data_IF_232455614554
#
_entry.id   IF_232455614554
#
_cell.length_a   1.000
_cell.length_b   1.000
_cell.length_c   1.000
_cell.angle_alpha   90.00
_cell.angle_beta   90.00
_cell.angle_gamma   90.00
#
_symmetry.space_group_name_H-M   'P 1'
#
loop_
_entity.id
_entity.type
_entity.pdbx_description
1 polymer ?
#
# COMPACT_ATOMS: atom_id res chain seq x y z
N UNK A 1 -3.11 -21.94 -23.37
CA UNK A 1 -3.62 -21.54 -22.07
C UNK A 1 -1.97 -20.92 -21.68
N UNK A 2 -2.94 -19.95 -20.56
CA UNK A 2 -1.39 -18.71 -20.39
C UNK A 2 -0.77 -19.52 -19.66
N UNK A 3 0.76 -19.31 -19.70
CA UNK A 3 1.93 -19.61 -18.50
C UNK A 3 2.28 -18.77 -17.96
N UNK A 4 2.48 -18.00 -17.93
CA UNK A 4 3.73 -16.72 -17.88
C UNK A 4 2.97 -15.26 -18.04
N UNK A 5 2.39 -14.11 -16.80
CA UNK A 5 1.58 -13.03 -16.96
C UNK A 5 2.76 -12.26 -16.79
N UNK A 6 2.78 -11.20 -17.36
CA UNK A 6 3.99 -10.08 -16.69
C UNK A 6 2.65 -8.65 -16.41
N UNK A 7 2.80 -8.69 -15.21
CA UNK A 7 1.95 -7.18 -14.87
C UNK A 7 2.70 -6.58 -14.30
N UNK A 8 1.85 -5.18 -15.09
CA UNK A 8 2.40 -3.81 -14.43
C UNK A 8 1.92 -2.99 -13.57
N UNK A 9 2.76 -2.78 -12.31
CA UNK A 9 1.96 -2.26 -11.24
C UNK A 9 2.40 -0.73 -11.32
N UNK A 10 1.05 -0.32 -12.07
CA UNK A 10 0.72 1.52 -11.20
C UNK A 10 0.48 1.34 -10.12
N UNK A 11 1.34 2.94 -9.48
CA UNK A 11 0.68 3.23 -7.82
C UNK A 11 -0.37 4.00 -8.43
N UNK A 12 -1.24 4.10 -9.25
CA UNK A 12 -2.81 4.33 -9.30
C UNK A 12 -3.96 3.50 -8.53
N UNK A 13 -4.92 4.24 -8.16
CA UNK A 13 -6.09 3.60 -7.58
C UNK A 13 -6.35 1.88 -8.27
N UNK A 14 -5.96 2.44 -10.25
CA UNK A 14 -6.62 0.92 -10.71
C UNK A 14 -5.68 -0.21 -10.55
N UNK A 15 -4.28 0.02 -10.11
CA UNK A 15 -2.81 -1.31 -10.36
C UNK A 15 -3.04 -2.40 -9.41
N UNK A 16 -3.87 -2.31 -8.12
CA UNK A 16 -3.98 -3.13 -7.01
C UNK A 16 -5.18 -3.94 -7.66
N UNK A 17 -6.26 -3.53 -8.64
CA UNK A 17 -7.04 -4.34 -9.08
C UNK A 17 -6.67 -5.16 -9.83
N UNK A 18 -5.54 -4.54 -10.64
CA UNK A 18 -4.77 -5.34 -11.85
C UNK A 18 -4.00 -6.55 -11.31
N UNK A 19 -3.19 -5.88 -10.31
CA UNK A 19 -2.74 -6.95 -9.66
C UNK A 19 -3.48 -8.25 -8.88
N UNK A 20 -5.26 -7.67 -8.18
CA UNK A 20 -5.32 -8.60 -7.67
C UNK A 20 -6.21 -9.52 -8.87
N UNK A 21 -6.92 -9.42 -10.00
CA UNK A 21 -7.46 -10.07 -10.60
C UNK A 21 -6.28 -10.51 -11.42
N UNK A 22 -5.01 -10.35 -12.27
CA UNK A 22 -3.92 -11.05 -12.50
C UNK A 22 -3.59 -12.19 -11.57
N UNK A 23 -3.23 -12.13 -10.64
CA UNK A 23 -2.89 -13.20 -9.39
C UNK A 23 -4.03 -13.98 -9.64
N UNK A 24 -5.87 -13.58 -9.43
CA UNK A 24 -6.35 -14.78 -9.45
C UNK A 24 -6.52 -15.76 -10.58
N UNK A 25 -6.45 -15.29 -11.94
CA UNK A 25 -5.99 -15.41 -13.19
C UNK A 25 -5.01 -16.90 -13.00
N UNK A 26 -3.94 -16.24 -12.84
CA UNK A 26 -2.57 -16.90 -12.82
C UNK A 26 -2.92 -18.20 -11.89
N UNK A 27 -3.47 -17.61 -10.72
CA UNK A 27 -3.74 -19.21 -9.70
C UNK A 27 -4.37 -19.98 -10.52
N UNK A 28 -5.94 -19.79 -11.10
CA UNK A 28 -6.57 -20.45 -11.81
C UNK A 28 -6.01 -21.31 -12.95
N UNK A 29 -5.12 -21.02 -13.85
CA UNK A 29 -4.91 -21.10 -14.86
C UNK A 29 -3.34 -21.80 -14.69
N UNK A 30 -2.68 -21.48 -13.31
CA UNK A 30 -1.31 -22.18 -13.05
C UNK A 30 -0.23 -21.98 -13.59
N UNK A 31 -0.06 -20.67 -13.86
CA UNK A 31 0.92 -19.34 -14.57
C UNK A 31 1.70 -19.30 -13.22
N UNK A 32 2.83 -19.14 -13.75
CA UNK A 32 4.00 -17.64 -13.05
C UNK A 32 3.53 -15.77 -13.16
N UNK A 33 3.99 -15.22 -12.47
CA UNK A 33 3.64 -13.87 -12.61
C UNK A 33 5.24 -12.96 -12.63
N UNK A 34 5.50 -12.20 -13.41
CA UNK A 34 6.18 -11.19 -13.47
C UNK A 34 5.72 -9.90 -13.18
N UNK A 35 6.27 -9.15 -12.29
CA UNK A 35 5.64 -8.00 -11.42
C UNK A 35 6.70 -6.68 -12.39
N UNK A 36 6.40 -5.57 -13.11
CA UNK A 36 7.05 -4.72 -13.70
C UNK A 36 6.63 -3.51 -12.39
N UNK A 37 7.62 -3.23 -12.03
CA UNK A 37 7.23 -2.06 -10.87
C UNK A 37 7.69 -0.80 -11.78
N UNK A 38 7.43 0.51 -11.62
CA UNK A 38 7.81 1.79 -11.72
C UNK A 38 9.04 2.03 -11.67
N UNK A 39 9.77 2.21 -13.07
CA UNK A 39 11.05 3.21 -12.18
C UNK A 39 10.96 4.11 -11.71
N UNK A 40 11.95 4.35 -11.07
CA UNK A 40 12.36 5.77 -9.65
C UNK A 40 12.67 6.80 -10.91
N UNK A 41 12.26 8.23 -10.92
CA UNK A 41 12.50 9.09 -12.00
C UNK A 41 13.71 9.02 -12.38
N UNK A 42 14.41 9.72 -13.17
CA UNK A 42 15.83 9.21 -13.49
C UNK A 42 16.51 10.49 -13.18
N UNK A 43 15.75 11.70 -12.62
CA UNK A 43 16.36 13.12 -12.09
C UNK A 43 16.97 12.96 -10.54
N UNK A 44 16.59 11.77 -9.74
CA UNK A 44 16.93 11.22 -8.32
C UNK A 44 18.50 10.57 -8.83
N UNK A 45 19.53 11.22 -7.91
CA UNK A 45 20.88 11.13 -8.08
C UNK A 45 21.28 9.74 -7.52
N UNK A 46 20.36 9.03 -7.34
CA UNK A 46 20.35 7.75 -6.28
C UNK A 46 19.87 6.55 -7.37
N UNK A 47 20.94 6.23 -8.09
CA UNK A 47 21.01 5.10 -8.75
C UNK A 47 21.74 3.90 -8.25
N UNK A 48 20.43 2.71 -7.79
CA UNK A 48 20.92 1.81 -6.98
C UNK A 48 19.57 1.77 -6.40
N UNK A 49 18.72 2.34 -5.15
CA UNK A 49 17.70 1.85 -4.28
C UNK A 49 16.36 1.70 -5.22
N UNK A 50 15.77 0.60 -5.68
CA UNK A 50 14.91 0.66 -6.04
C UNK A 50 13.99 0.56 -5.28
N UNK A 51 12.44 1.33 -4.99
CA UNK A 51 12.07 1.45 -4.24
C UNK A 51 11.10 -0.07 -3.44
N UNK A 52 11.50 -0.39 -1.94
CA UNK A 52 11.76 -1.41 -1.45
C UNK A 52 10.72 -1.86 -1.19
N UNK A 53 9.11 -1.18 -0.79
CA UNK A 53 8.38 -0.92 -0.40
C UNK A 53 7.06 -1.76 -1.79
N UNK A 54 7.47 -1.48 -3.41
CA UNK A 54 6.76 -1.87 -4.05
C UNK A 54 6.82 -3.55 -4.12
N UNK A 55 8.22 -4.26 -4.08
CA UNK A 55 8.44 -5.45 -4.34
C UNK A 55 8.32 -6.11 -3.00
N UNK A 56 8.10 -5.68 -1.77
CA UNK A 56 7.88 -6.62 -0.55
C UNK A 56 6.25 -6.54 -0.85
N UNK A 57 5.49 -5.52 -1.26
CA UNK A 57 3.71 -5.61 -1.34
C UNK A 57 3.34 -6.97 -2.22
N UNK A 58 3.94 -6.59 -3.76
CA UNK A 58 3.65 -7.78 -4.81
C UNK A 58 4.32 -9.28 -4.49
N UNK A 59 5.33 -9.31 -3.84
CA UNK A 59 5.93 -10.66 -3.66
C UNK A 59 4.60 -10.98 -2.30
N UNK A 60 4.15 -10.15 -1.34
CA UNK A 60 3.46 -10.84 -0.27
C UNK A 60 2.02 -11.58 -0.58
N UNK A 61 1.70 -10.59 -2.05
CA UNK A 61 0.89 -10.49 -2.69
C UNK A 61 0.27 -11.70 -3.05
N UNK A 62 1.89 -12.26 -4.29
CA UNK A 62 1.93 -13.34 -4.63
C UNK A 62 2.59 -14.46 -4.00
N UNK A 63 2.97 -14.36 -3.09
CA UNK A 63 2.81 -15.99 -1.90
C UNK A 63 1.63 -15.82 -1.02
N UNK A 64 1.09 -14.94 -0.82
CA UNK A 64 -0.56 -15.33 -0.17
C UNK A 64 -1.04 -16.18 -1.20
N UNK A 65 -1.17 -16.08 -2.55
CA UNK A 65 -1.92 -16.50 -3.39
C UNK A 65 -1.19 -17.87 -3.63
N UNK A 66 -0.03 -18.37 -3.37
CA UNK A 66 0.79 -19.69 -3.64
C UNK A 66 1.34 -19.49 -4.91
N UNK A 67 1.37 -18.01 -5.57
CA UNK A 67 2.37 -18.20 -6.59
C UNK A 67 3.89 -18.19 -6.86
N UNK A 68 4.44 -18.82 -7.90
CA UNK A 68 5.62 -18.41 -8.65
C UNK A 68 5.88 -17.37 -8.81
N UNK A 69 6.53 -16.39 -8.43
CA UNK A 69 6.72 -14.89 -8.76
C UNK A 69 7.80 -14.48 -9.29
N UNK A 70 8.07 -13.73 -10.02
CA UNK A 70 9.68 -12.65 -10.20
C UNK A 70 8.92 -10.97 -10.31
N UNK A 71 10.22 -10.46 -9.63
CA UNK A 71 10.26 -8.88 -10.33
C UNK A 71 10.94 -8.49 -11.33
N UNK A 72 10.55 -8.14 -12.62
CA UNK A 72 11.71 -7.38 -13.62
C UNK A 72 12.48 -6.85 -13.29
N UNK A 73 13.67 -6.88 -13.33
CA UNK A 73 15.19 -5.78 -13.00
C UNK A 73 15.44 -6.30 -11.86
N UNK A 74 14.87 -6.92 -10.78
CA UNK A 74 15.79 -7.16 -9.16
C UNK A 74 16.76 -8.05 -9.34
N UNK A 75 17.30 -8.57 -10.49
CA UNK A 75 18.82 -8.83 -11.18
C UNK A 75 19.96 -8.42 -10.08
N UNK A 76 20.46 -8.84 -9.57
CA UNK A 76 22.29 -8.51 -9.06
C UNK A 76 22.99 -7.30 -10.41
N UNK A 77 23.50 -6.63 -9.59
CA UNK A 77 24.41 -5.70 -10.70
C UNK A 77 25.30 -6.66 -11.17
N UNK A 78 25.29 -7.15 -12.10
CA UNK A 78 26.42 -7.67 -13.46
C UNK A 78 25.50 -9.25 -14.25
N UNK A 79 24.52 -9.22 -13.84
CA UNK A 79 23.38 -10.20 -14.69
C UNK A 79 23.13 -9.14 -16.11
N UNK A 80 23.01 -9.18 -17.26
CA UNK A 80 22.85 -7.98 -18.09
C UNK A 80 21.38 -7.93 -18.62
N UNK A 81 20.79 -7.87 -17.74
CA UNK A 81 19.30 -7.79 -18.08
C UNK A 81 18.71 -6.58 -18.23
N UNK A 82 18.14 -6.18 -18.98
CA UNK A 82 17.46 -4.86 -20.11
C UNK A 82 17.05 -4.28 -18.62
N UNK A 83 17.19 -2.94 -18.27
CA UNK A 83 17.06 -1.95 -17.22
C UNK A 83 15.37 -1.71 -17.50
N UNK A 84 14.85 -2.58 -16.77
CA UNK A 84 13.08 -2.68 -16.23
C UNK A 84 12.71 -1.24 -16.76
N UNK A 85 13.28 -0.32 -16.55
CA UNK A 85 12.32 0.97 -16.33
C UNK A 85 12.41 2.03 -17.52
N UNK A 86 12.86 1.29 -18.48
CA UNK A 86 12.62 2.18 -20.14
C UNK A 86 12.05 1.20 -21.11
N UNK A 87 11.60 0.14 -20.28
CA UNK A 87 11.53 -0.77 -21.57
C UNK A 87 9.72 -0.87 -21.95
N UNK A 88 9.45 -0.46 -23.18
CA UNK A 88 8.06 -0.65 -23.44
C UNK A 88 7.51 -2.49 -22.99
N UNK A 89 6.10 -1.93 -21.87
CA UNK A 89 5.58 -3.47 -21.24
C UNK A 89 5.76 -5.04 -22.45
N UNK A 90 5.33 -4.59 -23.50
CA UNK A 90 5.28 -5.44 -24.25
C UNK A 90 6.75 -5.82 -24.91
N UNK A 91 7.50 -4.67 -25.03
CA UNK A 91 9.15 -5.50 -25.62
C UNK A 91 9.76 -6.57 -24.56
N UNK A 92 9.35 -6.28 -23.16
CA UNK A 92 9.68 -6.78 -21.92
C UNK A 92 9.10 -8.16 -21.43
N UNK A 93 7.85 -7.89 -21.96
CA UNK A 93 6.98 -9.21 -21.85
C UNK A 93 7.44 -10.43 -22.85
N UNK A 94 7.87 -9.86 -23.60
CA UNK A 94 8.59 -11.01 -25.10
C UNK A 94 9.84 -11.08 -24.48
N UNK A 95 10.68 -10.41 -24.30
CA UNK A 95 12.12 -10.63 -23.30
C UNK A 95 12.23 -11.78 -22.25
N UNK A 96 11.14 -11.31 -21.51
CA UNK A 96 10.43 -12.88 -20.73
C UNK A 96 10.28 -13.99 -20.44
N UNK A 97 9.81 -13.94 -21.61
CA UNK A 97 9.06 -14.85 -22.13
C UNK A 97 7.47 -15.53 -21.67
N UNK A 98 7.08 -13.99 -21.36
CA UNK A 98 5.83 -13.43 -20.79
C UNK A 98 4.52 -14.16 -22.21
N UNK A 99 3.51 -14.70 -21.88
CA UNK A 99 2.29 -15.16 -22.73
C UNK A 99 1.78 -14.19 -22.38
N UNK A 100 0.96 -13.27 -21.56
CA UNK A 100 0.23 -12.49 -21.33
C UNK A 100 0.59 -11.16 -20.81
N UNK A 101 0.06 -9.74 -20.82
CA UNK A 101 0.19 -8.51 -19.78
C UNK A 101 -0.93 -8.38 -19.81
N UNK A 102 -0.99 -8.25 -17.79
CA UNK A 102 -1.44 -7.81 -17.18
C UNK A 102 -1.46 -6.18 -16.98
N UNK A 103 -2.53 -5.56 -17.43
CA UNK A 103 -2.72 -3.78 -17.05
C UNK A 103 -4.11 -3.44 -16.20
N UNK A 104 -3.96 -2.55 -15.53
CA UNK A 104 -5.09 -1.88 -14.74
C UNK A 104 -5.91 -0.87 -15.89
N UNK A 105 -7.45 -1.14 -15.90
CA UNK A 105 -7.85 0.00 -16.57
C UNK A 105 -7.84 1.17 -16.34
N UNK A 106 -7.67 2.09 -17.13
CA UNK A 106 -7.29 3.59 -16.98
C UNK A 106 -8.34 4.43 -16.21
N UNK A 107 -8.25 4.59 -15.34
CA UNK A 107 -9.33 5.71 -15.00
C UNK A 107 -10.59 7.06 -15.62
N UNK A 108 -11.22 7.32 -15.06
CA UNK A 108 -12.29 8.09 -16.68
C UNK A 108 -11.23 9.34 -16.79
N UNK A 109 -10.55 10.06 -15.57
CA UNK A 109 -10.03 11.45 -16.04
C UNK A 109 -8.55 10.95 -15.84
N UNK A 110 -7.87 9.60 -16.58
CA UNK A 110 -6.40 9.56 -17.26
C UNK A 110 -6.09 10.80 -17.70
N UNK A 111 -5.26 10.98 -17.65
CA UNK A 111 -4.14 11.90 -19.04
C UNK A 111 -4.08 11.42 -20.27
N UNK A 112 -3.91 12.31 -21.45
CA UNK A 112 -3.82 12.39 -22.76
C UNK A 112 -2.41 11.21 -22.79
N UNK A 113 -1.19 11.17 -22.14
CA UNK A 113 -0.46 10.80 -22.12
C UNK A 113 -0.09 9.07 -21.70
N UNK A 114 -0.88 9.23 -20.75
CA UNK A 114 -1.54 7.46 -20.24
C UNK A 114 -2.69 6.89 -21.12
N UNK A 115 -3.62 7.58 -21.59
CA UNK A 115 -3.95 6.92 -22.99
C UNK A 115 -3.37 6.88 -24.42
N UNK A 116 -2.71 7.43 -24.67
CA UNK A 116 -1.49 7.41 -25.67
C UNK A 116 -0.56 5.70 -25.79
N UNK A 117 -0.02 5.87 -24.29
CA UNK A 117 0.67 5.10 -23.96
C UNK A 117 0.01 4.06 -24.09
N UNK A 118 -1.47 3.89 -23.21
CA UNK A 118 -1.93 2.25 -23.55
C UNK A 118 -2.56 1.85 -25.05
N UNK A 119 -2.89 2.97 -25.87
CA UNK A 119 -2.98 2.94 -27.16
C UNK A 119 -1.93 2.12 -28.20
N UNK A 120 -0.87 2.90 -27.78
CA UNK A 120 0.64 2.04 -28.43
C UNK A 120 0.72 0.83 -27.95
N UNK A 121 0.49 0.72 -26.75
CA UNK A 121 0.88 -0.86 -26.27
C UNK A 121 -0.29 -1.69 -26.54
N UNK A 122 -1.32 -1.63 -27.04
CA UNK A 122 -2.07 -2.43 -27.69
C UNK A 122 -2.38 -2.45 -28.62
N UNK A 123 -1.80 -1.39 -30.00
CA UNK A 123 -1.58 -1.78 -31.11
C UNK A 123 -0.28 -2.47 -31.44
N UNK A 124 0.99 -2.34 -30.59
CA UNK A 124 2.24 -2.51 -30.85
C UNK A 124 2.75 -4.18 -30.53
N UNK A 125 1.85 -4.43 -29.32
CA UNK A 125 2.06 -5.45 -28.22
C UNK A 125 2.32 -7.10 -29.09
N UNK A 126 3.00 -7.62 -29.82
CA UNK A 126 2.99 -9.17 -29.82
C UNK A 126 2.01 -10.24 -28.83
N UNK A 127 2.29 -9.56 -27.42
CA UNK A 127 1.95 -10.39 -26.50
C UNK A 127 0.54 -10.03 -25.98
N UNK A 128 -0.81 -11.05 -25.96
CA UNK A 128 -1.80 -10.73 -25.68
C UNK A 128 -1.92 -9.74 -24.22
N UNK A 129 -2.71 -8.54 -24.36
CA UNK A 129 -3.28 -7.61 -23.43
C UNK A 129 -4.27 -7.39 -23.02
N UNK A 130 -4.65 -7.67 -21.39
CA UNK A 130 -5.17 -8.26 -20.50
C UNK A 130 -5.94 -6.87 -19.78
N UNK A 131 -6.64 -6.03 -19.93
CA UNK A 131 -7.12 -5.17 -19.44
C UNK A 131 -8.22 -5.25 -18.29
N UNK A 132 -7.78 -5.50 -17.04
CA UNK A 132 -8.23 -5.87 -15.54
C UNK A 132 -9.42 -4.70 -15.13
N UNK A 133 -10.21 -4.31 -15.73
CA UNK A 133 -11.80 -3.60 -15.52
C UNK A 133 -12.46 -4.10 -14.12
N UNK A 134 -12.76 -3.23 -13.57
CA UNK A 134 -13.40 -3.15 -12.33
C UNK A 134 -14.77 -2.52 -11.86
N UNK A 135 -16.01 -3.14 -12.46
CA UNK A 135 -17.41 -2.23 -12.24
C UNK A 135 -17.41 -2.31 -10.66
N UNK A 136 -17.50 -1.28 -9.97
CA UNK A 136 -17.51 -1.18 -8.84
C UNK A 136 -18.97 -0.16 -7.95
N UNK A 137 -19.77 -0.75 -7.01
CA UNK A 137 -20.78 0.33 -6.82
C UNK A 137 -19.95 1.38 -6.16
N UNK A 138 -20.62 2.36 -6.17
CA UNK A 138 -20.04 4.05 -5.47
C UNK A 138 -19.92 3.78 -4.12
N UNK A 139 -19.95 2.63 -3.20
CA UNK A 139 -19.79 2.51 -2.06
C UNK A 139 -18.58 1.55 -1.83
N UNK A 140 -18.44 1.53 -2.72
CA UNK A 140 -17.33 -0.18 -2.96
C UNK A 140 -15.99 0.81 -3.18
N UNK A 141 -16.26 2.09 -3.82
CA UNK A 141 -15.05 2.83 -4.48
C UNK A 141 -14.95 3.27 -3.42
N UNK A 142 -15.42 4.01 -2.52
CA UNK A 142 -15.14 4.99 -1.22
C UNK A 142 -14.81 4.32 -0.35
N UNK A 143 -15.47 3.05 0.11
CA UNK A 143 -14.50 2.19 1.27
C UNK A 143 -13.08 1.73 0.77
N UNK A 144 -12.87 1.49 -0.63
CA UNK A 144 -11.46 0.76 -0.81
C UNK A 144 -10.87 1.95 -1.08
N UNK A 145 -11.35 2.92 -1.38
CA UNK A 145 -10.46 4.30 -1.63
C UNK A 145 -9.95 4.66 -0.14
N UNK A 146 -10.75 5.05 0.75
CA UNK A 146 -10.23 4.93 2.57
C UNK A 146 -9.26 4.41 2.57
N UNK A 147 -8.95 3.02 2.54
CA UNK A 147 -8.27 1.81 3.27
C UNK A 147 -7.11 2.37 2.45
N UNK A 148 -7.28 2.47 0.72
CA UNK A 148 -6.14 2.69 -0.03
C UNK A 148 -5.07 4.12 0.50
N UNK A 149 -6.10 4.88 0.45
CA UNK A 149 -5.21 6.07 1.39
C UNK A 149 -4.76 5.92 2.68
N UNK A 150 -5.09 5.06 3.89
CA UNK A 150 -4.51 5.09 4.89
C UNK A 150 -3.22 3.92 4.58
N UNK A 151 -3.53 3.19 3.74
CA UNK A 151 -2.09 2.63 3.01
C UNK A 151 -1.07 3.54 2.55
N UNK A 152 -1.68 4.49 1.95
CA UNK A 152 -0.65 5.46 0.84
C UNK A 152 -0.30 6.29 2.40
N UNK A 153 -0.42 6.79 3.14
CA UNK A 153 -0.41 7.89 4.52
C UNK A 153 0.67 7.17 5.24
N UNK A 154 0.71 5.59 5.57
CA UNK A 154 1.67 4.65 5.94
C UNK A 154 3.12 4.82 5.14
N UNK A 155 2.97 4.45 3.98
CA UNK A 155 3.56 4.22 3.17
C UNK A 155 4.96 5.27 3.38
N UNK A 156 4.04 6.91 2.85
CA UNK A 156 4.37 8.16 2.73
C UNK A 156 5.55 8.73 4.04
N UNK A 157 4.59 8.09 5.08
CA UNK A 157 5.57 8.24 6.50
C UNK A 157 6.94 7.76 6.42
N UNK A 158 6.56 5.87 6.08
CA UNK A 158 7.95 5.37 6.44
C UNK A 158 9.09 5.45 5.08
N UNK A 159 8.50 6.43 3.95
CA UNK A 159 9.31 6.50 3.24
C UNK A 159 10.25 7.89 3.24
N UNK A 160 9.59 9.15 4.04
CA UNK A 160 10.13 10.36 4.95
C UNK A 160 11.32 9.69 6.15
N UNK A 161 10.92 8.61 6.70
CA UNK A 161 11.67 8.26 7.91
C UNK A 161 12.95 7.83 7.31
N UNK A 162 12.80 6.65 6.05
CA UNK A 162 13.89 6.19 5.59
C UNK A 162 15.25 6.84 4.65
N UNK A 163 14.09 7.66 4.51
CA UNK A 163 15.02 8.60 3.65
C UNK A 163 15.85 9.71 4.59
N UNK A 164 15.16 10.59 6.09
CA UNK A 164 15.75 10.79 6.46
C UNK A 164 17.02 10.34 7.39
N UNK A 165 16.82 8.93 7.27
CA UNK A 165 18.06 8.05 7.86
C UNK A 165 19.56 8.08 6.50
N UNK A 166 18.84 8.04 5.42
CA UNK A 166 20.08 8.20 4.57
C UNK A 166 20.70 9.56 4.19
N UNK A 167 20.14 10.36 4.29
CA UNK A 167 20.61 11.95 4.33
C UNK A 167 21.10 12.54 5.52
N UNK A 168 21.82 11.81 6.48
CA UNK A 168 22.47 12.48 7.76
C UNK A 168 23.59 13.37 7.51
N UNK A 169 23.73 13.75 6.25
CA UNK A 169 25.25 14.52 5.37
C UNK A 169 24.71 15.66 5.28
N UNK A 170 23.29 16.03 5.24
CA UNK A 170 23.16 17.21 4.40
C UNK A 170 22.26 17.98 5.22
N UNK A 171 21.25 17.49 6.41
CA UNK A 171 20.53 18.58 7.43
C UNK A 171 20.87 18.36 8.84
N UNK A 172 20.90 19.46 9.45
CA UNK A 172 21.09 19.65 10.88
C UNK A 172 20.91 18.81 11.63
N UNK A 173 21.78 18.25 12.20
CA UNK A 173 21.51 16.78 13.12
C UNK A 173 20.48 16.89 14.21
N UNK A 174 20.10 17.78 15.33
CA UNK A 174 19.72 18.10 16.23
C UNK A 174 18.27 18.55 15.40
N UNK A 175 17.93 18.95 14.03
CA UNK A 175 16.47 19.07 13.52
C UNK A 175 15.97 17.48 12.88
N UNK A 176 16.83 16.64 12.78
CA UNK A 176 16.65 15.45 11.99
C UNK A 176 16.33 14.69 13.60
N UNK A 177 17.28 14.66 14.57
CA UNK A 177 17.27 13.90 16.00
C UNK A 177 15.77 14.18 16.49
N UNK A 178 15.28 15.75 16.29
CA UNK A 178 13.84 15.80 17.07
C UNK A 178 12.59 15.55 15.93
N UNK A 179 12.69 15.04 14.79
CA UNK A 179 11.87 14.68 13.80
C UNK A 179 12.21 13.11 13.89
N UNK A 180 13.15 12.52 14.37
CA UNK A 180 13.43 10.96 14.42
C UNK A 180 12.59 10.76 15.82
N UNK A 181 12.57 11.46 16.66
CA UNK A 181 12.84 11.20 18.30
C UNK A 181 10.80 10.88 18.33
N UNK A 182 9.85 11.85 17.49
CA UNK A 182 8.77 11.75 17.16
C UNK A 182 8.17 10.61 16.16
N UNK A 183 8.85 10.01 15.67
CA UNK A 183 8.40 9.40 14.31
C UNK A 183 7.88 8.21 14.54
N UNK A 184 8.51 7.18 16.21
CA UNK A 184 7.62 5.81 16.23
C UNK A 184 5.87 6.34 16.73
N UNK A 185 5.93 7.30 17.60
CA UNK A 185 4.84 7.99 18.09
C UNK A 185 3.45 7.66 16.84
N UNK A 186 4.33 9.43 15.63
CA UNK A 186 3.55 9.18 14.45
C UNK A 186 3.18 7.84 13.83
N UNK A 187 3.95 6.91 13.52
CA UNK A 187 3.77 6.10 13.29
C UNK A 187 2.93 5.05 13.85
N UNK A 188 3.15 4.48 15.25
CA UNK A 188 1.76 4.09 15.99
C UNK A 188 0.97 4.83 16.13
N UNK A 189 0.25 6.11 16.15
CA UNK A 189 -0.96 6.82 15.80
C UNK A 189 -1.63 6.66 14.20
N UNK A 190 -0.81 6.68 13.81
CA UNK A 190 -0.96 6.17 12.22
C UNK A 190 -1.64 4.49 11.85
N UNK A 191 -0.77 3.75 12.57
CA UNK A 191 -1.54 2.65 12.07
C UNK A 191 -2.38 2.09 13.22
N UNK A 192 -2.39 2.70 14.38
CA UNK A 192 -3.55 2.35 15.53
C UNK A 192 -4.97 3.03 14.29
N UNK A 193 -4.63 4.37 13.83
CA UNK A 193 -5.68 4.96 12.95
C UNK A 193 -6.14 3.90 11.60
N UNK A 194 -5.27 3.43 10.88
CA UNK A 194 -5.41 2.42 10.13
C UNK A 194 -5.93 0.93 10.21
N UNK A 195 -5.69 1.02 11.68
CA UNK A 195 -5.77 -1.24 12.51
C UNK A 195 -7.11 -0.67 13.17
N UNK A 196 -7.12 0.62 13.64
CA UNK A 196 -8.20 0.70 14.38
C UNK A 196 -8.90 1.89 13.61
N UNK A 197 -9.25 2.08 12.23
CA UNK A 197 -10.31 2.83 11.52
C UNK A 197 -11.46 1.85 11.31
N UNK A 198 -12.73 2.11 12.09
CA UNK A 198 -13.78 1.48 12.20
C UNK A 198 -14.23 0.29 10.68
N UNK A 199 -13.56 1.27 9.84
CA UNK A 199 -13.63 0.60 8.35
C UNK A 199 -13.08 -0.68 8.11
N UNK A 200 -11.79 -0.91 8.54
CA UNK A 200 -10.59 -1.90 8.16
C UNK A 200 -11.38 -2.96 8.53
N UNK A 201 -11.19 -2.95 10.01
CA UNK A 201 -11.84 -3.49 11.80
C UNK A 201 -13.34 -4.10 10.91
N UNK A 202 -14.52 -3.52 10.53
CA UNK A 202 -15.66 -4.14 9.95
C UNK A 202 -15.79 -4.78 8.47
N UNK A 203 -14.47 -4.81 7.56
CA UNK A 203 -14.67 -4.78 6.74
C UNK A 203 -14.31 -6.18 6.50
N UNK A 204 -12.79 -6.66 7.54
CA UNK A 204 -12.79 -7.96 7.85
C UNK A 204 -13.86 -8.66 8.66
N UNK A 205 -14.58 -7.97 9.56
CA UNK A 205 -15.75 -8.82 10.21
C UNK A 205 -16.80 -9.23 9.25
N UNK A 206 -17.25 -8.45 8.71
CA UNK A 206 -18.13 -8.76 7.48
C UNK A 206 -17.76 -9.58 6.46
N UNK A 207 -16.32 -9.79 6.17
CA UNK A 207 -16.19 -10.77 5.30
C UNK A 207 -15.67 -12.45 6.00
N UNK A 208 -15.38 -12.22 7.17
CA UNK A 208 -15.30 -13.35 7.86
C UNK A 208 -16.47 -14.17 7.72
N UNK A 209 -17.77 -13.12 7.81
CA UNK A 209 -19.03 -14.16 7.71
C UNK A 209 -19.57 -14.42 6.20
N UNK A 210 -19.14 -14.18 5.42
CA UNK A 210 -18.94 -13.86 3.98
C UNK A 210 -18.57 -15.05 3.26
N UNK A 211 -17.02 -15.44 3.53
CA UNK A 211 -16.08 -16.29 3.18
C UNK A 211 -15.30 -17.07 4.11
N UNK A 212 -15.78 -18.30 4.48
CA UNK A 212 -14.74 -18.55 5.29
C UNK A 212 -13.14 -19.05 4.71
N UNK A 213 -13.10 -19.10 3.13
CA UNK A 213 -11.96 -19.34 3.02
C UNK A 213 -11.21 -18.43 2.70
N UNK A 214 -11.30 -17.10 3.70
CA UNK A 214 -10.24 -16.23 4.07
C UNK A 214 -9.92 -16.24 5.33
N UNK A 215 -10.76 -16.53 6.31
CA UNK A 215 -10.30 -16.91 7.73
C UNK A 215 -8.65 -17.09 8.12
N UNK A 216 -8.04 -18.07 7.12
CA UNK A 216 -6.49 -18.27 7.41
C UNK A 216 -5.73 -16.79 7.32
N UNK A 217 -6.34 -16.35 5.84
CA UNK A 217 -5.88 -14.91 5.79
C UNK A 217 -5.84 -13.63 6.93
N UNK A 218 -7.07 -13.79 7.56
CA UNK A 218 -7.52 -12.59 8.30
C UNK A 218 -6.73 -13.25 9.30
N UNK A 219 -6.56 -14.31 10.15
CA UNK A 219 -6.16 -14.84 11.26
C UNK A 219 -4.33 -14.59 11.16
N UNK A 220 -3.96 -14.89 9.66
CA UNK A 220 -2.26 -14.21 9.39
C UNK A 220 -1.87 -12.36 9.58
N UNK A 221 -3.23 -11.88 9.41
CA UNK A 221 -3.26 -10.25 9.20
C UNK A 221 -3.05 -10.17 10.93
N UNK A 222 -4.14 -10.68 11.62
CA UNK A 222 -3.98 -10.42 12.94
C UNK A 222 -2.46 -10.55 13.56
N UNK A 223 -2.22 -11.82 13.46
CA UNK A 223 -0.40 -12.35 14.12
C UNK A 223 0.53 -11.56 13.18
N UNK A 224 0.24 -10.66 12.05
CA UNK A 224 1.03 -9.24 11.76
C UNK A 224 1.29 -8.18 12.66
N UNK A 225 -0.34 -8.09 12.99
CA UNK A 225 -0.73 -6.64 13.39
C UNK A 225 -0.11 -6.80 15.22
N UNK A 226 -0.15 -8.05 15.71
CA UNK A 226 0.21 -8.27 17.03
C UNK A 226 2.25 -8.05 16.87
N UNK A 227 2.37 -8.57 15.94
CA UNK A 227 4.02 -8.52 15.63
C UNK A 227 4.55 -6.89 15.63
N UNK A 228 4.08 -5.68 14.96
CA UNK A 228 3.91 -4.87 14.18
C UNK A 228 3.83 -3.90 15.33
N UNK A 229 2.70 -3.90 16.51
CA UNK A 229 2.92 -3.57 17.62
C UNK A 229 4.08 -3.29 18.31
N UNK A 230 4.30 -5.06 18.43
CA UNK A 230 5.60 -5.29 19.42
C UNK A 230 7.15 -4.19 18.53
N UNK A 231 7.10 -4.47 17.18
CA UNK A 231 8.15 -3.76 16.55
C UNK A 231 8.00 -2.42 16.94
N UNK A 232 6.73 -1.69 16.89
CA UNK A 232 6.41 -0.06 17.13
C UNK A 232 7.00 0.24 18.64
N UNK A 233 6.88 -0.44 19.60
CA UNK A 233 7.65 -0.52 20.96
C UNK A 233 8.86 -0.70 20.98
N UNK A 234 9.44 -1.56 19.82
CA UNK A 234 10.78 -1.75 20.43
C UNK A 234 11.68 -0.15 19.39
N UNK A 235 10.87 0.31 18.40
CA UNK A 235 11.56 1.41 17.76
C UNK A 235 10.92 2.68 18.51
N UNK A 236 10.46 2.88 19.38
CA UNK A 236 10.00 3.79 20.34
C UNK A 236 10.89 4.09 21.20
N UNK A 237 11.23 2.87 21.99
CA UNK A 237 12.10 2.48 23.34
C UNK A 237 14.29 3.08 22.58
N UNK A 238 14.47 2.20 21.05
CA UNK A 238 15.56 2.83 20.71
C UNK A 238 15.51 4.24 19.98
N UNK A 239 14.46 4.60 19.95
CA UNK A 239 14.81 6.12 19.61
C UNK A 239 14.59 6.90 21.09
N UNK A 240 14.19 6.47 22.06
CA UNK A 240 14.10 7.52 23.33
C UNK A 240 15.78 7.32 23.68
N UNK A 241 16.63 6.04 24.06
CA UNK A 241 17.94 5.83 23.63
C UNK A 241 18.74 6.51 23.39
N UNK A 242 18.24 7.17 22.35
CA UNK A 242 19.12 8.37 21.42
C UNK A 242 19.18 8.02 19.73
N UNK A 243 19.22 9.70 19.34
CA UNK A 243 19.35 9.06 17.83
C UNK A 243 20.63 10.31 17.40
N UNK A 244 21.19 10.06 16.32
CA UNK A 244 21.22 8.99 15.27
C UNK A 244 21.44 7.36 15.55
N UNK A 245 20.99 6.67 15.44
CA UNK A 245 21.19 5.20 15.56
C UNK A 245 21.01 4.15 14.64
N UNK A 246 21.85 3.41 14.29
CA UNK A 246 22.06 2.38 13.16
C UNK A 246 21.01 1.10 13.81
N UNK A 247 21.26 1.24 14.88
CA UNK A 247 20.26 -0.21 15.82
C UNK A 247 18.70 0.62 15.29
N UNK A 248 18.51 1.95 15.18
CA UNK A 248 16.84 2.20 14.69
C UNK A 248 16.78 2.09 13.13
N UNK A 249 17.83 2.54 12.39
CA UNK A 249 17.67 2.71 10.93
C UNK A 249 17.19 1.52 10.73
N UNK A 250 17.99 0.35 11.32
CA UNK A 250 18.04 -1.14 11.09
C UNK A 250 16.76 -1.82 11.70
N UNK A 251 15.86 -1.38 12.70
CA UNK A 251 14.69 -1.88 13.28
C UNK A 251 13.31 -1.02 12.40
N UNK A 252 14.41 -0.16 11.69
CA UNK A 252 12.92 0.83 10.69
C UNK A 252 12.44 0.24 9.29
N UNK A 253 13.86 -0.12 9.24
CA UNK A 253 13.90 -1.18 7.95
C UNK A 253 13.14 -2.21 8.07
N UNK A 254 13.02 -3.03 8.79
CA UNK A 254 12.40 -4.38 9.04
C UNK A 254 10.96 -4.12 9.58
N UNK A 255 10.67 -2.89 10.25
CA UNK A 255 9.67 -3.05 10.38
C UNK A 255 8.69 -2.57 9.07
N UNK A 256 9.26 -1.60 8.30
CA UNK A 256 9.15 -1.36 7.06
C UNK A 256 8.66 -2.22 5.90
N UNK A 257 9.33 -3.31 6.05
CA UNK A 257 9.24 -4.34 5.41
C UNK A 257 7.88 -5.19 5.65
N UNK A 258 8.05 -5.34 6.97
CA UNK A 258 6.57 -6.19 7.77
C UNK A 258 5.45 -5.45 7.19
N UNK A 259 5.56 -3.80 7.38
CA UNK A 259 3.75 -3.44 7.00
C UNK A 259 3.93 -3.37 5.37
N UNK A 260 4.70 -3.26 4.59
CA UNK A 260 4.63 -3.49 3.14
C UNK A 260 4.10 -4.34 2.51
N UNK A 261 4.82 -6.13 3.38
CA UNK A 261 4.40 -7.22 3.03
C UNK A 261 2.76 -7.53 3.50
N UNK A 262 2.38 -7.09 5.05
CA UNK A 262 1.06 -6.75 5.38
C UNK A 262 0.09 -5.96 4.70
N UNK A 263 0.53 -4.82 3.95
CA UNK A 263 -0.45 -3.97 3.37
C UNK A 263 -0.48 -5.27 1.78
N UNK A 264 0.84 -5.51 1.66
CA UNK A 264 0.85 -6.27 0.03
C UNK A 264 -0.81 -7.66 0.00
N UNK A 265 -0.72 -8.17 1.92
CA UNK A 265 -1.69 -9.12 1.50
C UNK A 265 -2.90 -8.75 1.40
N UNK A 266 -3.39 -7.86 2.11
CA UNK A 266 -4.42 -7.09 2.19
C UNK A 266 -5.12 -6.75 0.79
N UNK A 267 -4.01 -5.98 0.23
CA UNK A 267 -4.17 -5.61 -1.32
C UNK A 267 -4.68 -6.78 -2.69
N UNK A 268 -3.11 -7.64 -2.10
CA UNK A 268 -3.64 -8.73 -3.38
C UNK A 268 -4.31 -10.10 -2.93
N UNK A 269 -4.94 -10.30 -1.60
CA UNK A 269 -5.97 -11.21 -1.23
C UNK A 269 -7.19 -10.95 -0.34
N UNK A 270 -7.32 -9.89 0.32
CA UNK A 270 -8.18 -9.44 1.09
C UNK A 270 -9.40 -8.93 0.09
N UNK A 271 -8.85 -7.44 -0.38
CA UNK A 271 -9.63 -6.43 -1.29
C UNK A 271 -9.99 -7.42 -2.46
N UNK A 272 -9.37 -8.01 -2.87
CA UNK A 272 -9.88 -8.84 -4.21
C UNK A 272 -11.30 -9.97 -3.56
N UNK A 273 -11.24 -10.41 -2.35
CA UNK A 273 -12.03 -11.83 -1.68
C UNK A 273 -13.11 -10.40 -1.58
N UNK A 274 -12.94 -9.34 -0.72
CA UNK A 274 -14.28 -8.38 0.00
C UNK A 274 -15.05 -8.06 -1.48
N UNK A 275 -14.51 -8.04 -2.49
CA UNK A 275 -15.01 -7.31 -4.11
C UNK A 275 -15.34 -8.74 -4.10
N UNK A 276 -15.55 -9.81 -4.50
CA UNK A 276 -16.19 -11.15 -5.07
C UNK A 276 -16.72 -11.39 -4.00
N UNK A 277 -17.04 -11.49 -2.67
CA UNK A 277 -18.07 -12.06 -1.73
C UNK A 277 -19.07 -11.36 -1.19
N UNK A 278 -18.27 -9.96 -0.87
CA UNK A 278 -19.39 -8.91 -0.42
C UNK A 278 -20.33 -8.73 -1.43
N UNK A 279 -21.82 -8.18 -0.91
CA UNK A 279 -22.96 -7.70 -1.79
C UNK A 279 -22.86 -5.92 -1.44
N UNK A 280 -23.44 -5.76 -2.44
CA UNK A 280 -24.25 -3.89 -2.66
C UNK A 280 -24.52 -3.60 -1.03
N UNK A 281 -25.16 -4.63 -0.52
CA UNK A 281 -26.00 -4.56 0.91
C UNK A 281 -24.68 -4.14 2.08
N UNK A 282 -23.65 -4.82 2.14
CA UNK A 282 -22.54 -5.23 2.81
C UNK A 282 -21.58 -3.72 2.49
N UNK A 283 -21.66 -3.40 1.07
CA UNK A 283 -20.57 -2.13 0.63
C UNK A 283 -21.65 -0.84 1.28
N UNK A 284 -23.05 -0.97 1.02
CA UNK A 284 -23.61 0.00 2.08
C UNK A 284 -23.35 0.53 2.88
N UNK A 285 -23.20 -0.72 3.72
CA UNK A 285 -23.34 -0.13 5.81
C UNK A 285 -22.11 -0.20 5.76
N UNK A 286 -20.99 -0.44 4.83
CA UNK A 286 -19.48 0.23 5.62
C UNK A 286 -19.36 1.64 4.99
N UNK A 287 -19.94 1.98 3.99
CA UNK A 287 -20.05 3.37 3.53
C UNK A 287 -20.65 4.62 4.30
N UNK A 288 -21.70 3.96 5.28
CA UNK A 288 -22.58 4.58 6.09
C UNK A 288 -21.71 5.24 7.04
N UNK A 289 -20.81 3.80 7.99
CA UNK A 289 -20.41 4.30 8.80
C UNK A 289 -18.94 5.40 8.27
N UNK A 290 -18.23 5.19 6.97
CA UNK A 290 -17.57 6.63 6.78
C UNK A 290 -18.62 7.87 6.95
N UNK A 291 -19.39 7.97 6.72
CA UNK A 291 -20.36 9.13 6.57
C UNK A 291 -20.33 9.52 8.37
N UNK A 292 -20.90 8.58 8.93
CA UNK A 292 -21.00 9.24 10.49
C UNK A 292 -19.52 9.48 10.86
N UNK A 293 -18.44 8.89 10.90
CA UNK A 293 -17.09 9.36 11.28
C UNK A 293 -16.86 10.65 10.56
N UNK A 294 -17.07 10.90 9.41
CA UNK A 294 -16.58 12.74 8.82
C UNK A 294 -17.59 13.40 9.74
N UNK A 295 -19.45 13.24 10.32
CA UNK A 295 -19.95 14.08 11.33
C UNK A 295 -19.63 14.27 12.68
N UNK A 296 -18.69 13.22 13.26
CA UNK A 296 -18.42 13.62 14.39
C UNK A 296 -16.72 14.52 14.78
N UNK A 297 -16.96 15.46 13.28
CA UNK A 297 -15.94 16.50 13.83
C UNK A 297 -16.19 17.77 13.48
N UNK A 298 -17.24 18.68 14.45
CA UNK A 298 -15.70 19.74 15.19
C UNK A 298 -15.46 19.86 16.77
N UNK A 299 -15.07 19.71 17.35
CA UNK A 299 -14.79 20.75 18.22
C UNK A 299 -14.87 22.33 18.60
N UNK A 300 -16.36 22.43 18.91
CA UNK A 300 -16.44 24.13 19.19
C UNK A 300 -15.59 24.61 20.04
N UNK A 301 -15.11 25.25 19.37
CA UNK A 301 -14.32 26.33 20.45
C UNK A 301 -14.78 26.55 21.72
N UNK A 302 -13.99 26.41 22.80
CA UNK A 302 -13.90 26.47 24.03
C UNK A 302 -14.38 28.63 24.50
N UNK A 303 -15.23 29.15 24.44
CA UNK A 303 -15.81 30.57 24.96
C UNK A 303 -14.84 30.35 26.12
N UNK A 304 -14.62 31.21 26.79
CA UNK A 304 -13.45 31.50 28.21
C UNK A 304 -14.94 31.81 28.75
N UNK A 305 -15.42 31.13 29.69
CA UNK A 305 -16.46 31.19 31.03
C UNK A 305 -15.56 32.24 32.29
N UNK A 306 -16.53 33.03 32.34
CA UNK A 306 -16.52 34.23 32.91
C UNK A 306 -16.80 34.46 34.01
N UNK A 307 -16.25 33.80 35.50
CA UNK A 307 -16.90 33.49 36.64
C UNK A 307 -17.56 34.75 37.28
N UNK A 308 -18.68 35.03 37.56
CA UNK A 308 -20.06 35.64 38.10
C UNK A 308 -19.71 35.41 39.72
N UNK A 309 -18.40 36.35 39.76
CA UNK A 309 -18.38 36.91 41.07
C UNK A 309 -19.32 37.97 41.49
N UNK A 310 -20.58 37.74 42.03
CA UNK A 310 -21.23 38.51 42.79
C UNK A 310 -21.60 37.38 44.19
N UNK A 311 -21.02 38.34 44.86
CA UNK A 311 -21.32 38.97 46.07
C UNK A 311 -21.04 38.89 47.88
N UNK A 312 -20.91 39.83 48.38
CA UNK A 312 -20.61 40.85 49.38
C UNK A 312 -19.74 40.42 50.55
N UNK A 313 -19.49 42.30 51.08
CA UNK A 313 -19.42 42.64 52.49
C UNK A 313 -19.78 43.49 52.57
N UNK A 314 -20.59 44.55 53.21
CA UNK A 314 -20.85 44.96 54.21
C UNK A 314 -19.50 45.31 55.13
N UNK A 315 -19.44 46.37 55.44
CA UNK A 315 -20.03 48.24 55.84
C UNK A 315 -19.42 49.41 55.16
#
# INVERSE_FOLDING_TARGET
MYRHLLVTVDGTPGGIDAIGHALELARAVGARVTFVLPGAAPDSRLSGARLPEHGAKVEAAARAQGLSHAIAGAGHPGAGHPAAADAAPGALAAALGCDLIGVAALPHDADAAACAQRQHLLATSGVPVLVCTSRRSPAEARVMARCLDAHRAVGGLLHALMAAGADAGAVAPQRQAAGAQGAPASLAALQRARAGSAIEARLFAVLRVRAECVAAELDELDRQRQRDAQALDALARIAADGLPSAAFDTALARYAHGAFEQMGRMEGVIFPAARRYLGDADWAGLDELLADGAAATPPRANEPNEPDDARRASD
#
